data_IF_447773585952
#
_entry.id   IF_447773585952
#
_cell.length_a   1.000
_cell.length_b   1.000
_cell.length_c   1.000
_cell.angle_alpha   90.00
_cell.angle_beta   90.00
_cell.angle_gamma   90.00
#
_symmetry.space_group_name_H-M   'P 1'
#
loop_
_entity.id
_entity.type
_entity.pdbx_description
1 polymer ?
#
# COMPACT_ATOMS: atom_id res chain seq x y z
N UNK A 1 -31.18 8.91 22.06
CA UNK A 1 -30.50 10.38 22.65
C UNK A 1 -31.37 11.26 23.42
N UNK A 2 -31.39 11.59 24.75
CA UNK A 2 -31.88 12.62 25.96
C UNK A 2 -31.32 14.04 25.82
N UNK A 3 -31.80 15.28 26.04
CA UNK A 3 -31.06 16.07 26.21
C UNK A 3 -31.74 16.52 27.35
N UNK A 4 -30.99 16.79 28.80
CA UNK A 4 -30.97 16.73 30.18
C UNK A 4 -30.32 18.33 30.55
N UNK A 5 -30.86 19.19 30.64
CA UNK A 5 -30.01 20.72 31.26
C UNK A 5 -29.24 21.05 30.07
N UNK A 6 -29.25 21.13 28.92
CA UNK A 6 -28.30 21.32 27.82
C UNK A 6 -27.10 20.37 27.66
N UNK A 7 -26.92 18.64 28.46
CA UNK A 7 -26.24 17.95 28.12
C UNK A 7 -27.29 16.74 27.53
N UNK A 8 -26.82 16.04 26.29
CA UNK A 8 -26.85 15.15 25.44
C UNK A 8 -26.17 13.61 26.50
N UNK A 9 -27.34 12.74 26.29
CA UNK A 9 -27.06 11.83 27.43
C UNK A 9 -27.81 9.98 26.11
N UNK A 10 -26.84 9.46 26.35
CA UNK A 10 -27.03 8.25 25.23
C UNK A 10 -27.21 7.09 26.30
N UNK A 11 -28.57 6.33 26.52
CA UNK A 11 -28.78 4.99 27.18
C UNK A 11 -28.51 3.84 26.25
N UNK A 12 -27.77 3.21 26.80
CA UNK A 12 -27.66 1.60 26.21
C UNK A 12 -28.33 0.92 27.14
N UNK A 13 -28.67 -0.74 26.36
CA UNK A 13 -29.01 -1.55 27.03
C UNK A 13 -27.61 -2.29 27.71
N UNK A 14 -27.82 -2.49 29.05
CA UNK A 14 -26.62 -2.99 30.07
C UNK A 14 -26.15 -4.17 29.27
N UNK A 15 -24.85 -4.28 28.64
CA UNK A 15 -24.08 -5.77 28.19
C UNK A 15 -23.36 -6.15 29.28
N UNK A 16 -23.45 -7.67 29.57
CA UNK A 16 -22.45 -8.74 30.54
C UNK A 16 -21.08 -8.53 29.68
N UNK A 17 -20.10 -8.96 30.37
CA UNK A 17 -18.97 -9.37 29.39
C UNK A 17 -17.76 -8.88 30.63
N UNK A 18 -16.63 -8.92 30.26
CA UNK A 18 -15.50 -8.46 30.95
C UNK A 18 -14.68 -8.21 29.78
N UNK A 19 -13.65 -6.72 29.78
CA UNK A 19 -12.52 -6.45 29.20
C UNK A 19 -11.49 -7.40 29.27
N UNK A 20 -10.24 -7.56 28.39
CA UNK A 20 -9.14 -8.14 28.44
C UNK A 20 -8.07 -7.74 29.18
N UNK A 21 -7.39 -8.32 29.96
CA UNK A 21 -5.42 -7.66 29.94
C UNK A 21 -4.93 -7.73 28.98
N UNK A 22 -3.99 -7.09 28.24
CA UNK A 22 -3.13 -6.86 27.03
C UNK A 22 -2.38 -8.01 27.48
N UNK A 23 -2.01 -8.55 28.52
CA UNK A 23 -1.24 -9.95 27.90
C UNK A 23 -2.06 -11.14 27.91
N UNK A 24 -3.69 -11.32 27.89
CA UNK A 24 -4.28 -12.84 27.51
C UNK A 24 -4.84 -11.91 26.08
N UNK A 25 -4.94 -11.39 25.18
CA UNK A 25 -5.72 -10.99 23.92
C UNK A 25 -4.79 -12.26 23.31
N UNK A 26 -5.56 -12.57 22.46
CA UNK A 26 -5.34 -13.76 21.63
C UNK A 26 -5.45 -13.43 20.22
N UNK A 27 -4.93 -14.39 19.34
CA UNK A 27 -5.20 -14.17 17.94
C UNK A 27 -6.36 -14.14 17.55
N UNK A 28 -7.27 -14.90 17.53
CA UNK A 28 -8.41 -14.91 17.32
C UNK A 28 -9.31 -13.70 18.37
N UNK A 29 -8.99 -12.92 19.25
CA UNK A 29 -9.66 -11.40 19.23
C UNK A 29 -9.02 -10.51 18.65
N UNK A 30 -7.63 -10.56 18.19
CA UNK A 30 -7.12 -9.37 17.20
C UNK A 30 -8.46 -9.94 16.21
N UNK A 31 -8.41 -11.21 15.21
CA UNK A 31 -9.10 -11.15 14.00
C UNK A 31 -10.47 -10.76 14.40
N UNK A 32 -10.99 -10.65 15.18
CA UNK A 32 -12.38 -10.11 15.97
C UNK A 32 -12.34 -8.56 15.79
N UNK A 33 -11.25 -8.31 16.30
CA UNK A 33 -11.77 -7.01 16.61
C UNK A 33 -11.44 -6.17 15.47
N UNK A 34 -10.14 -6.75 14.46
CA UNK A 34 -10.00 -5.89 13.10
C UNK A 34 -11.13 -6.28 12.41
N UNK A 35 -11.61 -7.64 12.26
CA UNK A 35 -13.52 -7.40 11.95
C UNK A 35 -14.24 -6.43 11.97
N UNK A 36 -14.47 -6.01 13.24
CA UNK A 36 -15.28 -5.11 13.87
C UNK A 36 -14.89 -3.58 12.87
N UNK A 37 -13.82 -3.49 13.17
CA UNK A 37 -13.04 -2.29 12.19
C UNK A 37 -13.60 -1.84 10.83
N UNK A 38 -13.08 -3.48 10.35
CA UNK A 38 -13.54 -3.21 9.17
C UNK A 38 -15.26 -3.26 8.76
N UNK A 39 -15.86 -4.00 9.17
CA UNK A 39 -17.23 -3.52 9.21
C UNK A 39 -17.63 -2.28 9.47
N UNK A 40 -17.34 -1.32 10.53
CA UNK A 40 -16.91 0.34 10.66
C UNK A 40 -16.62 0.60 9.64
N UNK A 41 -15.41 0.50 8.55
CA UNK A 41 -14.95 0.98 7.96
C UNK A 41 -15.74 0.89 6.20
N UNK A 42 -16.53 -0.44 6.33
CA UNK A 42 -17.22 -0.56 5.21
C UNK A 42 -18.95 0.81 5.00
N UNK A 43 -18.92 1.08 6.19
CA UNK A 43 -19.77 1.83 6.30
C UNK A 43 -19.97 3.24 5.53
N UNK A 44 -20.57 3.69 4.17
CA UNK A 44 -19.94 4.50 3.26
C UNK A 44 -20.26 6.29 3.81
N UNK A 45 -19.32 6.90 3.73
CA UNK A 45 -19.56 8.09 4.48
C UNK A 45 -20.55 8.98 3.39
N UNK A 46 -21.84 9.40 3.72
CA UNK A 46 -22.14 10.53 2.75
C UNK A 46 -21.74 12.11 2.82
N UNK A 47 -21.32 12.07 1.90
CA UNK A 47 -21.02 13.61 1.56
C UNK A 47 -19.97 14.19 1.90
N UNK A 48 -19.14 13.31 2.31
CA UNK A 48 -17.87 14.35 2.92
C UNK A 48 -16.27 14.25 1.92
N UNK A 49 -16.13 15.63 1.98
CA UNK A 49 -14.78 15.77 1.27
C UNK A 49 -13.16 15.60 1.91
N UNK A 50 -12.65 14.87 0.78
CA UNK A 50 -11.56 14.41 1.62
C UNK A 50 -10.55 15.62 1.87
N UNK A 51 -10.05 15.65 3.46
CA UNK A 51 -9.29 16.76 3.56
C UNK A 51 -7.87 15.80 3.81
N UNK A 52 -6.94 16.82 3.05
CA UNK A 52 -5.44 15.79 3.24
C UNK A 52 -4.53 16.07 4.96
N UNK A 53 -4.65 15.17 5.24
CA UNK A 53 -3.73 14.76 6.72
C UNK A 53 -2.96 15.56 6.94
N UNK A 54 -3.20 16.80 8.40
CA UNK A 54 -2.38 17.70 8.73
C UNK A 54 -0.80 17.23 8.92
N UNK A 55 0.11 18.25 8.21
CA UNK A 55 1.75 17.01 8.56
C UNK A 55 2.09 18.20 10.18
N UNK A 56 2.39 17.12 10.98
CA UNK A 56 2.70 17.36 12.49
C UNK A 56 4.43 18.39 12.03
N UNK A 57 4.47 19.27 13.10
CA UNK A 57 5.68 20.52 13.38
C UNK A 57 5.39 20.71 14.56
N UNK A 58 6.48 19.92 15.08
CA UNK A 58 7.15 19.66 16.44
C UNK A 58 8.11 20.78 16.87
N UNK A 59 8.34 21.84 17.62
CA UNK A 59 9.51 22.33 17.97
C UNK A 59 9.99 21.59 19.43
N UNK A 60 10.67 20.70 18.45
CA UNK A 60 11.55 19.49 19.56
C UNK A 60 12.91 20.25 20.72
N UNK A 61 13.42 21.51 19.73
CA UNK A 61 14.31 22.35 20.27
C UNK A 61 13.87 23.43 21.34
N UNK A 62 12.98 23.83 20.44
CA UNK A 62 12.13 24.68 21.95
C UNK A 62 11.80 23.76 23.58
N UNK A 63 11.11 22.83 23.24
CA UNK A 63 10.67 21.87 24.23
C UNK A 63 11.81 21.42 25.36
N UNK A 64 12.87 21.15 24.33
CA UNK A 64 14.54 20.98 25.14
C UNK A 64 14.78 22.07 25.87
N UNK A 65 15.11 23.45 25.61
CA UNK A 65 14.84 24.64 25.82
C UNK A 65 14.59 24.78 26.80
N UNK A 66 13.07 24.50 26.98
CA UNK A 66 11.70 25.14 28.31
C UNK A 66 12.35 24.03 28.89
N UNK A 67 12.34 22.98 28.60
CA UNK A 67 12.18 22.19 30.05
C UNK A 67 13.54 22.26 30.86
N UNK A 68 15.02 22.64 30.13
CA UNK A 68 15.64 23.08 30.50
C UNK A 68 15.72 24.50 31.70
N UNK A 69 14.95 25.18 30.98
CA UNK A 69 14.70 26.90 31.87
C UNK A 69 13.95 26.31 33.09
N UNK A 70 12.83 25.45 33.25
CA UNK A 70 12.24 24.97 33.98
C UNK A 70 12.59 23.74 34.92
N UNK A 71 14.17 23.55 34.89
CA UNK A 71 15.51 22.61 35.62
C UNK A 71 13.91 21.41 35.74
N UNK A 72 13.51 20.92 34.28
CA UNK A 72 12.31 19.78 34.21
C UNK A 72 12.78 18.13 34.50
N UNK A 73 12.41 17.11 35.24
CA UNK A 73 12.80 15.79 34.66
C UNK A 73 12.75 14.96 34.18
N UNK A 74 11.92 16.25 32.28
CA UNK A 74 12.21 15.76 31.29
C UNK A 74 13.41 15.72 30.51
N UNK A 75 14.30 17.00 30.98
CA UNK A 75 15.46 17.95 30.01
C UNK A 75 16.12 16.62 29.20
N UNK A 76 16.72 16.12 30.08
CA UNK A 76 18.04 15.05 29.39
C UNK A 76 17.15 14.36 28.74
N UNK A 77 15.98 13.51 28.80
CA UNK A 77 14.87 12.70 28.39
C UNK A 77 15.33 12.90 26.60
N UNK A 78 14.48 14.10 26.88
CA UNK A 78 14.38 15.40 25.66
C UNK A 78 15.40 15.80 24.50
N UNK A 79 16.51 16.09 25.01
CA UNK A 79 17.48 16.64 24.13
C UNK A 79 18.33 15.27 24.10
N UNK A 80 18.45 14.07 24.54
CA UNK A 80 19.11 12.61 24.22
C UNK A 80 18.76 12.09 23.49
N UNK A 81 17.40 12.34 22.52
CA UNK A 81 16.18 11.77 21.72
C UNK A 81 15.43 12.88 20.74
N UNK A 82 16.04 13.93 20.85
CA UNK A 82 15.99 15.23 20.08
C UNK A 82 15.95 14.86 18.28
N UNK A 83 17.22 14.35 17.80
CA UNK A 83 17.74 13.47 16.66
C UNK A 83 16.42 12.51 16.02
N UNK A 84 16.50 11.34 16.84
CA UNK A 84 14.93 10.76 16.77
C UNK A 84 13.83 11.11 16.81
N UNK A 85 13.37 12.03 17.70
CA UNK A 85 12.16 12.87 17.70
C UNK A 85 12.12 13.37 16.34
N UNK A 86 12.90 14.26 15.64
CA UNK A 86 13.13 15.47 14.49
C UNK A 86 12.90 13.79 13.23
N UNK A 87 13.42 12.87 13.20
CA UNK A 87 13.08 11.72 12.21
C UNK A 87 12.28 11.00 12.40
N UNK A 88 11.79 10.62 13.23
CA UNK A 88 10.23 9.68 13.36
C UNK A 88 8.93 10.76 13.02
N UNK A 89 8.95 12.15 13.05
CA UNK A 89 8.18 12.87 13.09
C UNK A 89 8.34 13.11 11.33
N UNK A 90 9.92 13.12 10.63
CA UNK A 90 9.74 13.26 9.49
C UNK A 90 9.19 11.92 8.38
N UNK A 91 9.33 10.67 9.15
CA UNK A 91 8.60 9.60 8.63
C UNK A 91 7.45 9.39 8.67
N UNK A 92 6.54 9.91 10.12
CA UNK A 92 5.27 10.55 10.10
C UNK A 92 4.60 10.92 8.78
N UNK A 93 5.12 12.38 8.82
CA UNK A 93 4.63 13.51 7.55
C UNK A 93 4.67 12.65 6.61
N UNK A 94 5.44 11.65 6.18
CA UNK A 94 6.08 11.13 4.71
C UNK A 94 4.64 10.27 4.67
N UNK A 95 4.61 9.66 5.54
CA UNK A 95 3.56 8.07 5.70
C UNK A 95 2.14 9.04 5.43
N UNK A 96 2.21 9.95 6.12
CA UNK A 96 0.28 10.70 5.87
C UNK A 96 0.52 11.17 4.50
N UNK A 97 1.64 11.75 3.77
CA UNK A 97 1.71 12.10 2.27
C UNK A 97 1.25 10.94 1.77
N UNK A 98 1.32 10.24 1.62
CA UNK A 98 1.65 8.83 1.10
C UNK A 98 0.13 8.24 1.34
N UNK A 99 -0.67 8.35 2.07
CA UNK A 99 -2.26 7.80 2.23
C UNK A 99 -2.85 8.07 0.91
N UNK A 100 -3.98 7.24 0.85
CA UNK A 100 -4.86 7.41 0.09
C UNK A 100 -5.83 8.52 0.01
N UNK A 101 -6.80 9.32 -0.55
CA UNK A 101 -7.39 10.31 -0.29
C UNK A 101 -9.15 9.73 -0.31
N UNK A 102 -9.14 8.73 0.99
CA UNK A 102 -10.08 7.69 1.28
C UNK A 102 -10.11 8.63 2.83
N UNK A 103 -11.69 8.39 3.06
CA UNK A 103 -12.57 8.77 4.44
C UNK A 103 -13.69 7.73 4.72
N UNK A 104 -13.56 6.80 5.64
CA UNK A 104 -14.22 6.43 6.15
C UNK A 104 -15.04 6.63 7.74
N UNK A 105 -16.15 6.19 8.30
CA UNK A 105 -16.52 6.32 9.63
C UNK A 105 -15.75 5.33 10.20
N UNK A 106 -15.02 5.99 11.62
CA UNK A 106 -14.02 4.88 12.25
C UNK A 106 -14.37 5.37 13.50
N UNK A 107 -13.52 4.23 14.75
CA UNK A 107 -13.70 4.71 15.82
C UNK A 107 -12.00 4.28 16.27
N UNK A 108 -11.41 6.01 16.51
CA UNK A 108 -10.00 5.74 16.95
C UNK A 108 -9.53 5.14 18.18
N UNK A 109 -10.48 5.33 19.47
CA UNK A 109 -10.36 4.53 20.68
C UNK A 109 -10.70 3.31 20.28
N UNK A 110 -10.80 2.27 19.71
CA UNK A 110 -10.96 1.02 19.78
C UNK A 110 -10.29 -0.14 19.89
N UNK A 111 -9.33 0.55 21.44
CA UNK A 111 -9.06 -0.20 22.27
C UNK A 111 -8.95 -1.45 22.84
N UNK A 112 -8.41 -2.58 22.93
CA UNK A 112 -8.78 -3.52 24.29
C UNK A 112 -9.60 -3.33 25.39
N UNK A 113 -9.44 -2.33 25.98
CA UNK A 113 -9.83 -1.45 27.02
C UNK A 113 -11.55 -1.41 26.80
N UNK A 114 -11.72 -0.83 25.30
CA UNK A 114 -12.99 -0.57 24.86
C UNK A 114 -14.02 -1.67 24.22
N UNK A 115 -13.40 -2.79 24.59
CA UNK A 115 -14.15 -4.40 23.96
C UNK A 115 -14.43 -5.19 24.88
N UNK A 116 -15.79 -5.27 24.98
CA UNK A 116 -16.04 -6.27 26.35
C UNK A 116 -16.15 -7.64 25.47
N UNK A 117 -16.26 -8.94 26.32
CA UNK A 117 -15.60 -10.09 26.30
C UNK A 117 -17.10 -10.80 26.71
N UNK A 118 -18.27 -11.46 26.04
CA UNK A 118 -19.38 -12.34 26.39
C UNK A 118 -19.15 -13.37 25.90
N UNK A 119 -18.90 -14.53 26.03
CA UNK A 119 -18.51 -15.77 25.55
C UNK A 119 -17.99 -15.91 24.51
N UNK A 120 -17.18 -15.27 23.95
CA UNK A 120 -16.40 -15.29 23.12
C UNK A 120 -17.12 -14.20 22.18
N UNK A 121 -17.50 -13.51 22.57
CA UNK A 121 -18.01 -12.59 21.34
C UNK A 121 -17.81 -10.82 21.78
N UNK A 122 -17.50 -9.86 21.27
CA UNK A 122 -17.09 -8.73 21.04
C UNK A 122 -18.10 -7.79 20.85
N UNK A 123 -17.94 -7.09 22.12
CA UNK A 123 -19.30 -6.03 21.91
C UNK A 123 -18.06 -4.52 22.23
N UNK A 124 -18.68 -4.05 21.60
CA UNK A 124 -17.57 -2.19 21.34
C UNK A 124 -18.49 -1.05 22.30
N UNK A 125 -18.15 -1.04 23.05
CA UNK A 125 -18.19 0.65 24.59
C UNK A 125 -17.62 1.67 23.60
N UNK A 126 -17.89 2.81 24.65
CA UNK A 126 -17.32 4.20 24.25
C UNK A 126 -17.07 4.42 23.05
N UNK A 127 -18.69 5.00 22.12
CA UNK A 127 -18.86 5.29 21.51
C UNK A 127 -18.40 7.03 20.57
N UNK A 128 -17.25 7.22 21.84
CA UNK A 128 -17.47 8.92 21.94
C UNK A 128 -16.65 9.69 20.54
N UNK A 129 -15.65 8.62 20.61
CA UNK A 129 -14.64 8.85 19.42
C UNK A 129 -15.13 8.30 17.86
N UNK A 130 -15.81 8.21 17.69
CA UNK A 130 -16.76 7.96 16.02
C UNK A 130 -16.45 9.10 15.30
N UNK A 131 -15.33 8.99 14.68
CA UNK A 131 -15.42 10.21 13.75
C UNK A 131 -15.07 9.60 12.41
N UNK A 132 -14.81 10.78 11.17
CA UNK A 132 -14.28 10.26 10.21
C UNK A 132 -12.76 10.47 9.62
N UNK A 133 -12.10 9.32 9.37
CA UNK A 133 -10.29 9.28 9.25
C UNK A 133 -10.08 8.67 8.36
N UNK A 134 -8.85 8.68 7.52
CA UNK A 134 -8.38 7.54 6.53
C UNK A 134 -7.97 6.21 7.39
N UNK A 135 -8.91 5.39 6.44
CA UNK A 135 -8.83 3.81 6.82
C UNK A 135 -7.85 3.27 7.24
N UNK A 136 -6.32 3.52 6.46
CA UNK A 136 -5.30 2.91 6.15
C UNK A 136 -4.45 3.08 7.41
N UNK A 137 -4.26 4.47 8.05
CA UNK A 137 -4.01 5.21 9.10
C UNK A 137 -4.52 4.65 10.12
N UNK A 138 -5.78 4.28 10.40
CA UNK A 138 -6.63 3.62 12.07
C UNK A 138 -6.59 2.25 11.76
N UNK A 139 -6.82 1.37 10.60
CA UNK A 139 -6.39 -0.33 10.76
C UNK A 139 -4.53 -0.25 11.08
N UNK A 140 -3.55 0.10 10.80
CA UNK A 140 -2.40 0.16 10.98
C UNK A 140 -2.09 0.49 12.66
N UNK A 141 -2.68 2.14 12.86
CA UNK A 141 -2.30 2.13 14.21
C UNK A 141 -3.78 0.60 15.82
N UNK A 142 -4.73 0.85 14.99
CA UNK A 142 -5.33 -0.63 15.59
C UNK A 142 -4.79 -1.73 15.56
N UNK A 143 -4.06 -2.12 14.47
CA UNK A 143 -3.54 -3.35 14.43
C UNK A 143 -1.98 -3.47 15.65
N UNK A 144 -1.21 -2.20 15.47
CA UNK A 144 -0.19 -1.64 16.37
C UNK A 144 -0.60 -2.50 17.95
N UNK A 145 -1.81 -0.74 18.03
CA UNK A 145 -2.13 -1.59 19.79
C UNK A 145 -2.91 -2.85 20.08
N UNK A 146 -3.02 -3.76 19.06
CA UNK A 146 -3.85 -5.13 19.27
C UNK A 146 -2.81 -6.06 19.34
N UNK A 147 -1.64 -6.01 18.91
CA UNK A 147 -0.37 -6.58 19.14
C UNK A 147 0.88 -6.11 20.37
N UNK A 148 0.23 -5.36 21.11
CA UNK A 148 0.88 -5.36 22.39
C UNK A 148 2.15 -3.84 21.38
N UNK A 149 1.96 -3.19 20.81
CA UNK A 149 2.81 -2.12 21.13
C UNK A 149 2.78 -1.33 22.45
N UNK A 150 1.96 -0.95 22.83
CA UNK A 150 1.44 -0.39 23.81
C UNK A 150 2.12 -0.48 25.25
N UNK A 151 2.52 -2.07 25.29
CA UNK A 151 3.60 -2.92 26.45
C UNK A 151 4.54 -3.23 25.69
N UNK A 152 5.50 -2.30 24.85
CA UNK A 152 6.53 -2.58 23.88
C UNK A 152 6.85 -4.39 23.95
N UNK A 153 5.88 -4.97 24.29
CA UNK A 153 5.55 -6.21 24.09
C UNK A 153 5.52 -6.74 22.69
N UNK A 154 5.52 -6.47 21.32
CA UNK A 154 4.82 -6.80 20.22
C UNK A 154 4.83 -8.27 19.74
N UNK A 155 3.59 -9.12 19.36
CA UNK A 155 3.23 -9.81 18.96
C UNK A 155 3.19 -9.59 17.01
N UNK A 156 3.82 -10.04 16.38
CA UNK A 156 3.72 -9.79 14.87
C UNK A 156 2.37 -10.99 14.49
N UNK A 157 2.47 -12.26 14.76
CA UNK A 157 1.06 -13.05 14.52
C UNK A 157 -0.40 -12.25 14.96
N UNK A 158 -0.28 -11.65 16.25
CA UNK A 158 -1.72 -10.61 16.53
C UNK A 158 -1.68 -9.86 15.94
N UNK A 159 -0.64 -9.10 15.28
CA UNK A 159 -0.92 -8.22 14.27
C UNK A 159 -1.71 -8.25 12.96
N UNK A 160 -0.81 -9.24 12.48
CA UNK A 160 -1.21 -10.03 11.13
C UNK A 160 -2.95 -10.79 11.16
N UNK A 161 -3.16 -11.33 12.59
CA UNK A 161 -4.65 -11.78 12.93
C UNK A 161 -5.45 -10.40 13.23
N UNK A 162 -5.12 -9.42 12.85
CA UNK A 162 -6.12 -8.36 13.39
C UNK A 162 -6.13 -7.82 11.82
N UNK A 163 -5.08 -7.40 10.59
CA UNK A 163 -5.52 -6.95 9.54
C UNK A 163 -6.09 -8.66 9.07
N UNK A 164 -5.97 -9.72 9.06
CA UNK A 164 -6.86 -10.71 8.39
C UNK A 164 -7.96 -10.91 8.44
N UNK A 165 -8.78 -10.18 9.64
CA UNK A 165 -10.14 -9.87 10.30
C UNK A 165 -10.35 -8.78 9.85
N UNK A 166 -9.95 -7.34 9.39
CA UNK A 166 -10.04 -6.53 8.59
C UNK A 166 -10.25 -6.90 7.23
N UNK A 167 -9.48 -7.53 6.72
CA UNK A 167 -9.64 -7.77 4.96
C UNK A 167 -11.04 -8.72 4.67
N UNK A 168 -11.12 -9.56 5.76
CA UNK A 168 -12.23 -10.27 5.72
C UNK A 168 -14.00 -9.39 5.78
N UNK A 169 -13.48 -8.36 6.20
CA UNK A 169 -15.18 -7.69 6.64
C UNK A 169 -14.95 -6.54 5.68
N UNK A 170 -13.98 -5.48 5.03
CA UNK A 170 -13.53 -4.52 4.48
C UNK A 170 -13.13 -4.66 3.30
N UNK A 171 -13.44 -4.73 1.79
CA UNK A 171 -12.36 -5.25 0.52
C UNK A 171 -11.34 -4.32 0.09
N UNK A 172 -10.28 -4.97 0.92
CA UNK A 172 -9.04 -4.01 0.86
C UNK A 172 -7.99 -5.16 1.07
N UNK A 173 -6.27 -4.81 0.41
CA UNK A 173 -5.11 -5.50 0.53
C UNK A 173 -4.37 -5.25 1.67
N UNK A 174 -3.42 -5.75 1.87
CA UNK A 174 -1.87 -5.01 1.80
C UNK A 174 -1.10 -4.26 1.19
N UNK A 175 -1.55 -4.02 0.13
CA UNK A 175 -1.26 -3.08 -1.19
C UNK A 175 -0.68 -1.66 -0.32
N UNK A 176 0.27 -0.76 -0.18
CA UNK A 176 0.63 0.25 0.31
C UNK A 176 1.09 0.36 1.67
N UNK A 177 0.83 -0.54 2.64
CA UNK A 177 0.61 -0.27 3.60
C UNK A 177 2.18 -0.76 4.44
N UNK A 178 3.28 -1.24 3.69
CA UNK A 178 4.61 -1.06 3.75
C UNK A 178 4.89 0.75 3.75
N UNK A 179 4.54 1.44 3.22
CA UNK A 179 4.62 2.89 2.44
C UNK A 179 3.99 3.69 3.51
N UNK A 180 2.80 3.46 4.03
CA UNK A 180 2.36 4.37 5.50
C UNK A 180 2.54 3.77 6.80
N UNK A 181 2.90 2.65 7.02
CA UNK A 181 3.60 2.50 7.90
C UNK A 181 3.99 3.29 9.28
N UNK A 182 4.87 4.50 8.66
CA UNK A 182 5.03 5.52 9.50
C UNK A 182 4.05 5.87 10.19
N UNK A 183 2.95 6.07 9.84
CA UNK A 183 1.56 6.39 10.24
C UNK A 183 1.73 5.70 11.85
N UNK A 184 2.34 4.70 12.26
CA UNK A 184 2.72 4.51 13.92
C UNK A 184 3.53 5.13 14.67
N UNK A 185 4.10 6.18 13.97
CA UNK A 185 5.02 7.32 14.57
C UNK A 185 4.52 8.41 15.31
N UNK A 186 2.18 8.30 15.23
CA UNK A 186 1.78 9.58 15.10
C UNK A 186 1.72 9.42 17.63
N UNK A 187 2.18 8.60 17.79
CA UNK A 187 2.63 8.95 19.29
C UNK A 187 3.78 10.14 19.63
N UNK A 188 4.20 10.72 18.56
CA UNK A 188 4.80 11.78 18.54
C UNK A 188 3.76 12.89 19.27
N UNK A 189 2.33 12.73 18.72
CA UNK A 189 1.77 13.94 18.84
C UNK A 189 1.04 13.78 20.56
N UNK A 190 0.91 12.27 20.88
CA UNK A 190 0.55 12.19 22.40
C UNK A 190 1.51 12.47 23.12
N UNK A 191 3.17 12.11 22.86
CA UNK A 191 4.30 13.11 23.73
C UNK A 191 4.26 14.50 23.80
N UNK A 192 3.77 15.39 22.64
CA UNK A 192 3.78 16.66 22.43
C UNK A 192 2.96 17.39 23.57
N UNK A 193 1.76 16.50 23.05
CA UNK A 193 0.74 16.91 24.39
C UNK A 193 0.74 16.75 26.22
N UNK A 194 1.62 15.90 26.60
CA UNK A 194 2.44 15.20 27.52
C UNK A 194 2.98 16.40 27.91
N UNK A 195 4.53 16.41 27.24
CA UNK A 195 5.24 17.58 27.35
C UNK A 195 4.73 19.13 27.55
N UNK A 196 3.51 19.39 26.99
CA UNK A 196 2.99 20.49 26.98
C UNK A 196 2.74 21.01 28.35
N UNK A 197 1.92 20.05 28.79
CA UNK A 197 1.28 19.52 29.90
C UNK A 197 1.87 19.28 31.55
N UNK A 198 3.18 18.96 31.38
CA UNK A 198 4.34 18.73 32.45
C UNK A 198 5.23 19.72 32.02
N UNK A 199 5.37 20.88 31.59
CA UNK A 199 5.93 22.24 31.43
C UNK A 199 5.02 23.51 31.11
N UNK A 200 3.85 23.27 31.97
CA UNK A 200 3.08 24.37 32.69
C UNK A 200 1.48 24.53 32.04
N UNK A 201 1.26 23.73 31.55
CA UNK A 201 -0.30 23.85 30.97
C UNK A 201 -1.02 21.98 31.75
N UNK A 202 -0.29 22.13 33.05
CA UNK A 202 -1.03 21.03 33.99
C UNK A 202 -2.01 22.25 35.18
N UNK A 203 -3.24 21.54 35.80
CA UNK A 203 -4.02 21.84 36.83
C UNK A 203 -3.41 21.93 37.75
N UNK A 204 -2.76 21.33 38.48
CA UNK A 204 -2.32 20.81 39.62
C UNK A 204 -0.74 19.49 39.41
N UNK A 205 -0.26 19.32 41.24
CA UNK A 205 1.19 19.07 40.48
C UNK A 205 0.93 17.32 40.44
N UNK A 206 -0.16 16.59 40.83
CA UNK A 206 -0.26 15.37 40.71
C UNK A 206 -0.48 15.07 39.08
N UNK A 207 -1.76 15.97 38.34
CA UNK A 207 -1.33 15.73 36.82
C UNK A 207 0.03 16.04 35.82
N UNK A 208 0.92 17.06 36.49
CA UNK A 208 2.23 17.32 36.28
C UNK A 208 3.13 16.03 36.18
N UNK A 209 3.12 15.29 37.21
CA UNK A 209 3.81 13.93 37.68
C UNK A 209 3.21 12.83 36.52
N UNK A 210 1.43 12.88 36.72
CA UNK A 210 1.04 11.55 35.61
C UNK A 210 1.96 11.88 34.37
N UNK A 211 1.83 13.70 34.00
CA UNK A 211 2.21 13.69 32.32
C UNK A 211 3.96 13.43 32.50
N UNK A 212 4.61 14.08 33.29
CA UNK A 212 5.92 13.03 33.03
C UNK A 212 6.15 11.94 32.99
N UNK A 213 5.23 11.32 33.60
CA UNK A 213 5.35 9.69 32.99
C UNK A 213 4.86 8.96 31.97
N UNK A 214 4.01 9.84 31.87
CA UNK A 214 3.37 9.48 30.36
C UNK A 214 4.33 9.87 28.89
N UNK A 215 5.23 11.28 29.22
CA UNK A 215 6.10 11.41 28.49
C UNK A 215 7.64 10.47 28.39
N UNK A 216 7.75 9.72 29.64
CA UNK A 216 8.97 8.62 29.44
C UNK A 216 8.19 7.27 28.98
N UNK A 217 7.01 6.88 29.07
CA UNK A 217 6.15 5.68 28.59
C UNK A 217 5.99 5.93 27.09
N UNK A 218 5.75 7.00 26.52
CA UNK A 218 5.59 7.68 24.99
C UNK A 218 6.58 7.57 24.70
N UNK A 219 7.82 8.04 25.16
CA UNK A 219 9.73 8.32 24.46
C UNK A 219 9.60 6.42 24.17
N UNK A 220 10.13 5.88 25.56
CA UNK A 220 10.05 3.88 25.65
C UNK A 220 9.31 3.51 24.47
N UNK A 221 8.04 3.90 24.06
CA UNK A 221 7.15 3.75 22.61
C UNK A 221 7.76 3.80 21.78
N UNK A 222 8.00 5.09 21.28
CA UNK A 222 8.50 5.60 20.07
C UNK A 222 9.75 4.62 19.75
N UNK A 223 10.76 4.60 21.07
CA UNK A 223 12.00 3.99 20.75
C UNK A 223 11.88 2.63 19.71
N UNK A 224 10.83 2.06 20.88
CA UNK A 224 10.66 0.98 20.34
C UNK A 224 10.00 0.56 19.18
N UNK A 225 8.65 1.08 19.23
CA UNK A 225 8.69 1.20 17.56
C UNK A 225 9.71 1.13 16.36
N UNK A 226 10.44 2.48 17.07
CA UNK A 226 11.49 3.01 15.46
C UNK A 226 12.28 1.70 15.51
N UNK A 227 12.85 0.66 16.97
CA UNK A 227 13.52 -0.39 16.47
C UNK A 227 12.80 -1.35 15.90
N UNK A 228 11.66 -1.96 16.13
CA UNK A 228 10.70 -3.01 15.68
C UNK A 228 9.79 -2.77 14.37
N UNK A 229 10.45 -1.55 13.65
CA UNK A 229 9.80 -1.07 12.46
C UNK A 229 10.16 -2.14 11.40
N UNK A 230 11.79 -2.28 11.24
CA UNK A 230 11.87 -3.40 10.19
C UNK A 230 11.43 -4.95 10.43
N UNK A 231 11.00 -4.94 11.52
CA UNK A 231 9.84 -6.71 11.79
C UNK A 231 8.44 -6.12 10.96
N UNK A 232 8.24 -4.96 11.50
CA UNK A 232 6.87 -4.83 11.05
C UNK A 232 6.68 -4.83 9.59
N UNK A 233 7.54 -4.12 8.37
CA UNK A 233 7.97 -3.68 7.85
C UNK A 233 7.56 -5.63 6.68
N UNK A 234 8.33 -6.44 7.35
CA UNK A 234 8.77 -7.83 6.92
C UNK A 234 7.52 -8.81 7.45
N UNK A 235 6.96 -8.46 8.29
CA UNK A 235 5.80 -8.93 8.62
C UNK A 235 4.50 -8.67 7.24
N UNK A 236 4.43 -7.56 7.19
CA UNK A 236 3.28 -7.23 6.17
C UNK A 236 3.99 -7.89 4.58
N UNK A 237 4.90 -7.61 4.34
CA UNK A 237 5.20 -7.92 3.34
C UNK A 237 5.25 -9.25 3.08
N UNK A 238 5.60 -10.45 4.57
CA UNK A 238 5.63 -11.98 4.19
C UNK A 238 4.19 -12.49 4.12
N UNK A 239 3.41 -11.82 4.55
CA UNK A 239 1.73 -12.44 4.31
C UNK A 239 1.07 -12.10 2.93
N UNK A 240 1.77 -11.18 2.29
CA UNK A 240 1.79 -11.28 0.79
C UNK A 240 1.88 -12.02 0.14
N UNK A 241 3.56 -13.22 0.19
CA UNK A 241 3.52 -14.00 -0.24
C UNK A 241 2.94 -15.40 -0.02
N UNK A 242 2.47 -15.50 1.27
CA UNK A 242 1.25 -16.55 1.67
C UNK A 242 -0.24 -16.59 0.84
N UNK A 243 0.20 -15.64 -0.49
CA UNK A 243 -1.01 -15.60 -1.57
C UNK A 243 -0.76 -17.11 -2.25
N UNK A 244 -2.36 -17.41 -2.49
CA UNK A 244 -2.61 -18.85 -2.84
C UNK A 244 -2.61 -18.66 -4.56
N UNK A 245 -1.54 -18.81 -5.06
CA UNK A 245 -0.91 -18.51 -6.70
C UNK A 245 -2.10 -18.98 -7.79
N UNK A 246 -2.89 -20.52 -7.49
CA UNK A 246 -3.96 -21.14 -7.74
C UNK A 246 -5.29 -20.15 -8.03
N UNK A 247 -5.58 -18.81 -7.60
CA UNK A 247 -6.29 -17.83 -7.42
C UNK A 247 -5.65 -16.73 -7.69
N UNK A 248 -4.74 -16.73 -8.75
CA UNK A 248 -3.98 -15.37 -9.46
C UNK A 248 -5.29 -14.45 -10.10
N UNK A 249 -5.26 -13.13 -10.08
CA UNK A 249 -5.98 -12.46 -11.06
C UNK A 249 -4.87 -11.60 -11.72
N UNK A 250 -5.35 -10.97 -13.08
CA UNK A 250 -3.97 -9.92 -13.28
C UNK A 250 -4.37 -8.89 -12.83
N UNK A 251 -3.68 -8.32 -12.00
CA UNK A 251 -3.64 -6.54 -11.23
C UNK A 251 -4.30 -7.09 -9.67
N UNK A 252 -3.79 -8.14 -9.23
CA UNK A 252 -4.03 -8.77 -7.62
C UNK A 252 -3.93 -7.57 -7.45
N UNK A 253 -5.13 -7.04 -6.35
CA UNK A 253 -5.04 -6.27 -5.40
C UNK A 253 -4.19 -6.36 -3.81
N UNK A 254 -4.21 -8.05 -3.71
CA UNK A 254 -3.60 -8.47 -2.59
C UNK A 254 -2.35 -8.36 -2.56
N UNK A 255 -1.72 -8.24 -3.88
CA UNK A 255 -0.26 -7.75 -3.59
C UNK A 255 -0.01 -6.46 -3.73
N UNK A 256 1.56 -6.22 -2.66
CA UNK A 256 1.67 -4.86 -2.49
C UNK A 256 2.51 -4.37 -3.65
N UNK A 257 2.14 -3.05 -4.15
CA UNK A 257 2.43 -2.81 -5.50
C UNK A 257 3.76 -1.93 -5.14
N UNK A 258 4.43 -2.69 -6.14
CA UNK A 258 5.96 -1.87 -6.72
C UNK A 258 6.16 -1.99 -7.97
N UNK A 259 6.87 -0.51 -8.11
CA UNK A 259 7.07 -0.08 -9.74
C UNK A 259 7.90 -1.12 -9.83
N UNK A 260 8.48 -1.35 -11.01
CA UNK A 260 9.65 -2.53 -11.75
C UNK A 260 9.96 -2.09 -12.88
N UNK A 261 11.49 -2.25 -13.28
CA UNK A 261 12.10 -2.21 -14.22
C UNK A 261 12.81 -3.23 -14.78
N UNK A 262 12.33 -4.04 -15.79
CA UNK A 262 13.25 -4.70 -16.70
C UNK A 262 13.73 -4.35 -17.98
N UNK A 263 15.23 -4.66 -18.09
CA UNK A 263 15.27 -4.97 -19.80
C UNK A 263 15.95 -5.72 -19.63
N UNK A 264 15.93 -6.14 -21.63
CA UNK A 264 17.21 -7.20 -22.18
C UNK A 264 17.59 -6.51 -23.11
N UNK A 265 19.05 -7.50 -23.73
CA UNK A 265 19.23 -6.80 -25.33
C UNK A 265 18.38 -7.66 -26.31
N UNK A 266 18.26 -7.21 -27.58
CA UNK A 266 17.68 -7.25 -28.52
C UNK A 266 18.43 -8.07 -29.64
N UNK A 267 19.10 -8.80 -29.26
CA UNK A 267 20.10 -10.23 -30.50
C UNK A 267 19.53 -11.08 -30.54
N UNK A 268 19.17 -11.87 -29.41
CA UNK A 268 18.65 -13.43 -30.08
C UNK A 268 17.21 -13.08 -29.52
N UNK A 269 16.42 -13.78 -30.14
CA UNK A 269 15.07 -13.63 -29.73
C UNK A 269 14.50 -14.97 -30.14
N UNK A 270 13.82 -15.94 -29.02
CA UNK A 270 13.41 -16.86 -29.44
C UNK A 270 12.03 -16.80 -30.48
N UNK A 271 11.49 -17.64 -31.09
CA UNK A 271 10.15 -17.90 -31.85
C UNK A 271 9.48 -18.51 -31.32
N UNK A 272 8.16 -17.75 -31.05
CA UNK A 272 6.94 -18.34 -30.61
C UNK A 272 5.67 -18.65 -31.76
N UNK A 273 5.20 -19.20 -32.23
CA UNK A 273 3.82 -19.33 -32.69
C UNK A 273 2.24 -18.57 -32.01
N UNK A 274 1.99 -17.86 -32.50
CA UNK A 274 0.17 -17.65 -31.97
C UNK A 274 -0.25 -19.12 -32.25
N UNK A 275 -1.05 -19.19 -31.29
CA UNK A 275 -1.79 -20.35 -31.40
C UNK A 275 -3.04 -20.47 -32.70
N UNK A 276 -3.43 -21.65 -33.37
CA UNK A 276 -3.87 -21.60 -34.79
C UNK A 276 -5.07 -21.04 -34.43
N UNK A 277 -5.57 -20.11 -35.86
CA UNK A 277 -6.95 -19.07 -35.92
C UNK A 277 -6.70 -17.80 -35.52
N UNK A 278 -5.19 -17.12 -35.23
CA UNK A 278 -4.80 -15.93 -35.00
C UNK A 278 -3.87 -15.59 -35.54
N UNK A 279 -3.58 -14.06 -35.70
CA UNK A 279 -2.85 -13.54 -36.80
C UNK A 279 -2.58 -12.55 -35.80
N UNK A 280 -1.14 -11.71 -36.15
CA UNK A 280 -0.75 -10.34 -35.84
C UNK A 280 -1.47 -9.25 -36.87
N UNK A 281 -1.74 -8.37 -36.43
CA UNK A 281 -2.29 -6.95 -37.14
C UNK A 281 -1.63 -5.58 -36.43
N UNK A 282 -1.56 -5.02 -37.63
CA UNK A 282 -1.02 -3.09 -37.51
C UNK A 282 -2.33 -2.84 -36.65
N UNK A 283 -2.13 -1.28 -35.98
CA UNK A 283 -3.15 -0.49 -35.81
C UNK A 283 -3.43 0.38 -37.11
N UNK A 284 -4.89 0.35 -36.63
CA UNK A 284 -5.51 1.39 -38.13
C UNK A 284 -6.18 2.44 -37.50
N UNK A 285 -6.91 2.82 -38.10
CA UNK A 285 -7.33 4.03 -37.77
C UNK A 285 -9.04 3.65 -36.96
N UNK A 286 -8.98 4.26 -35.99
CA UNK A 286 -10.71 3.60 -35.15
C UNK A 286 -9.84 2.38 -33.83
N UNK A 287 -8.91 1.83 -33.98
CA UNK A 287 -8.54 0.74 -32.65
C UNK A 287 -8.14 1.57 -31.40
N UNK A 288 -8.33 2.46 -31.29
CA UNK A 288 -8.10 3.14 -30.29
C UNK A 288 -8.95 2.77 -29.50
N UNK A 289 -10.45 2.52 -29.65
CA UNK A 289 -11.26 1.49 -28.45
C UNK A 289 -11.49 0.28 -28.22
N UNK A 290 -10.40 -0.23 -29.59
CA UNK A 290 -10.25 -1.85 -29.06
C UNK A 290 -8.96 -1.77 -28.48
N UNK A 291 -7.72 -1.13 -28.36
CA UNK A 291 -7.03 -1.08 -27.11
C UNK A 291 -7.57 -0.67 -25.64
N UNK A 292 -8.62 0.18 -25.77
CA UNK A 292 -9.34 0.86 -24.17
C UNK A 292 -9.91 -0.38 -24.15
N UNK A 293 -10.39 -1.68 -24.71
CA UNK A 293 -11.17 -2.50 -24.32
C UNK A 293 -10.30 -3.64 -23.80
N UNK A 294 -9.66 -4.16 -24.60
CA UNK A 294 -8.00 -4.56 -24.49
C UNK A 294 -7.56 -4.76 -22.95
N UNK A 295 -7.12 -3.72 -22.88
CA UNK A 295 -6.62 -2.52 -21.77
C UNK A 295 -7.77 -2.90 -20.27
N UNK A 296 -9.03 -2.59 -20.41
CA UNK A 296 -9.96 -2.90 -19.09
C UNK A 296 -10.17 -4.40 -19.32
N UNK A 297 -10.29 -4.87 -20.30
CA UNK A 297 -10.72 -6.56 -19.99
C UNK A 297 -9.17 -6.92 -19.22
N UNK A 298 -8.24 -6.63 -19.29
CA UNK A 298 -6.68 -6.98 -18.25
C UNK A 298 -7.20 -6.04 -17.01
N UNK A 299 -7.57 -5.66 -16.93
CA UNK A 299 -7.83 -4.84 -15.61
C UNK A 299 -6.87 -3.54 -15.45
N UNK A 300 -6.10 -2.97 -16.46
CA UNK A 300 -4.97 -1.97 -16.39
C UNK A 300 -6.25 -0.72 -16.27
N UNK A 301 -7.60 -0.23 -16.50
CA UNK A 301 -8.46 0.37 -16.44
C UNK A 301 -9.59 0.16 -15.57
N UNK A 302 -10.10 0.90 -14.38
CA UNK A 302 -11.28 0.47 -14.18
C UNK A 302 -12.57 1.28 -14.98
N UNK A 303 -12.45 2.46 -15.66
CA UNK A 303 -13.14 2.51 -16.52
C UNK A 303 -12.55 3.27 -17.71
N UNK A 304 -13.71 3.48 -18.56
CA UNK A 304 -13.12 3.92 -19.99
C UNK A 304 -12.63 5.50 -20.46
N UNK A 305 -12.97 6.63 -19.31
CA UNK A 305 -12.49 7.49 -19.14
C UNK A 305 -10.89 7.02 -18.71
N UNK A 306 -10.61 6.64 -17.87
CA UNK A 306 -8.91 6.47 -17.31
C UNK A 306 -8.41 6.21 -18.68
N UNK A 307 -8.38 5.17 -19.31
CA UNK A 307 -8.25 4.46 -20.46
C UNK A 307 -7.93 5.31 -21.69
N UNK A 308 -8.88 6.04 -22.17
CA UNK A 308 -8.83 7.62 -23.02
C UNK A 308 -7.57 8.44 -22.40
N UNK A 309 -7.74 9.16 -20.97
CA UNK A 309 -6.32 9.73 -20.31
C UNK A 309 -5.37 8.89 -20.87
N UNK A 310 -5.13 7.70 -21.11
CA UNK A 310 -4.25 7.09 -20.96
C UNK A 310 -3.53 7.40 -22.40
N UNK A 311 -4.75 6.75 -23.35
CA UNK A 311 -4.37 6.72 -24.88
C UNK A 311 -3.81 8.25 -25.19
N UNK A 312 -4.74 9.26 -25.06
CA UNK A 312 -4.41 10.91 -25.05
C UNK A 312 -2.84 11.28 -24.45
N UNK A 313 -2.38 10.60 -23.31
CA UNK A 313 -0.51 11.01 -22.74
C UNK A 313 -0.17 9.96 -23.98
N UNK A 314 -0.12 8.83 -24.32
CA UNK A 314 0.76 8.17 -24.63
C UNK A 314 0.51 8.31 -26.31
N UNK A 315 -0.01 8.11 -26.42
CA UNK A 315 -0.59 7.55 -28.25
C UNK A 315 -1.15 9.09 -29.02
N UNK A 316 -2.28 10.07 -28.50
CA UNK A 316 -2.95 11.34 -28.93
C UNK A 316 -2.07 12.29 -30.09
N UNK A 317 -0.54 12.31 -29.46
CA UNK A 317 0.17 13.28 -30.55
C UNK A 317 1.19 12.32 -31.39
N UNK A 318 1.08 11.11 -31.94
CA UNK A 318 2.03 10.31 -32.38
C UNK A 318 1.20 9.05 -33.28
N UNK A 319 -0.01 9.16 -33.46
CA UNK A 319 -0.99 8.30 -34.81
C UNK A 319 -0.43 8.14 -35.73
N UNK A 320 0.53 8.98 -35.96
CA UNK A 320 1.48 8.61 -37.62
C UNK A 320 1.88 7.48 -37.49
N UNK A 321 2.88 7.17 -36.40
CA UNK A 321 3.71 6.03 -36.36
C UNK A 321 3.08 4.61 -35.98
N UNK A 322 1.63 4.90 -35.48
CA UNK A 322 1.21 3.71 -34.59
C UNK A 322 0.88 2.47 -35.65
N UNK A 323 0.98 2.29 -37.09
CA UNK A 323 0.79 1.73 -37.82
C UNK A 323 2.31 0.77 -37.84
N UNK A 324 3.24 1.61 -37.96
CA UNK A 324 4.14 0.73 -37.46
C UNK A 324 4.89 0.22 -36.24
N UNK A 325 4.36 0.10 -35.25
CA UNK A 325 4.70 0.26 -33.51
C UNK A 325 3.51 -0.33 -32.38
N UNK A 326 2.56 -0.48 -33.05
CA UNK A 326 1.21 -0.77 -32.14
C UNK A 326 0.88 -2.06 -32.95
N UNK A 327 0.28 -3.11 -32.60
CA UNK A 327 -0.22 -4.31 -32.73
C UNK A 327 -0.36 -5.53 -32.13
N UNK A 328 -1.92 -5.89 -32.35
CA UNK A 328 -2.87 -6.62 -32.10
C UNK A 328 -2.76 -8.03 -32.43
N UNK A 329 -3.26 -8.63 -31.62
CA UNK A 329 -3.36 -10.57 -31.97
C UNK A 329 -5.03 -10.08 -32.38
N UNK A 330 -5.57 -10.64 -33.41
CA UNK A 330 -6.69 -10.63 -34.24
C UNK A 330 -6.94 -12.28 -34.16
N UNK A 331 -8.49 -12.69 -33.92
CA UNK A 331 -8.89 -13.93 -34.10
C UNK A 331 -9.62 -13.88 -35.69
N UNK A 332 -10.22 -14.95 -35.60
CA UNK A 332 -10.65 -15.40 -37.60
C UNK A 332 -11.72 -14.46 -37.70
N UNK A 333 -12.47 -14.14 -36.47
CA UNK A 333 -13.72 -13.35 -36.54
C UNK A 333 -13.41 -11.51 -36.62
N UNK A 334 -12.31 -11.51 -36.98
CA UNK A 334 -11.73 -9.61 -36.55
C UNK A 334 -11.59 -9.46 -35.09
N UNK A 335 -11.94 -9.96 -33.98
CA UNK A 335 -11.66 -9.86 -32.62
C UNK A 335 -10.51 -9.07 -32.69
N UNK A 336 -10.37 -8.36 -31.78
CA UNK A 336 -8.93 -8.29 -31.58
C UNK A 336 -8.38 -8.55 -29.60
N UNK A 337 -7.78 -8.86 -29.62
CA UNK A 337 -8.45 -9.91 -28.43
C UNK A 337 -6.53 -9.87 -27.38
N UNK A 338 -5.79 -8.92 -27.78
CA UNK A 338 -4.31 -8.70 -27.15
C UNK A 338 -3.77 -8.00 -27.74
N UNK A 339 -2.87 -7.10 -27.08
CA UNK A 339 -1.96 -5.69 -27.45
C UNK A 339 -0.80 -5.57 -26.97
N UNK A 340 0.52 -5.00 -27.88
CA UNK A 340 1.52 -4.60 -27.56
C UNK A 340 2.02 -3.47 -28.27
N UNK A 341 3.01 -2.58 -27.59
CA UNK A 341 3.58 -1.15 -28.82
C UNK A 341 5.26 -1.32 -28.29
N UNK A 342 5.87 -0.93 -29.63
CA UNK A 342 7.04 -1.14 -29.53
C UNK A 342 7.30 0.33 -29.78
N UNK A 343 7.55 1.23 -28.51
CA UNK A 343 7.50 2.30 -28.37
C UNK A 343 8.53 3.10 -27.75
N UNK A 344 9.10 4.34 -27.03
CA UNK A 344 10.12 5.01 -26.36
C UNK A 344 9.18 5.56 -24.79
N UNK A 345 10.54 6.19 -24.30
CA UNK A 345 10.37 6.98 -23.26
C UNK A 345 9.81 7.99 -23.79
N UNK A 346 8.64 8.08 -23.43
CA UNK A 346 7.10 9.83 -23.50
C UNK A 346 8.24 11.02 -22.89
N UNK A 347 8.89 10.14 -21.59
CA UNK A 347 8.88 11.48 -21.00
C UNK A 347 10.21 12.34 -20.94
N UNK A 348 11.23 11.57 -22.51
CA UNK A 348 12.77 11.91 -22.42
C UNK A 348 14.12 11.45 -21.46
N UNK A 349 13.82 10.89 -20.75
CA UNK A 349 14.24 10.75 -19.33
C UNK A 349 15.18 9.36 -19.60
N UNK A 350 15.06 8.71 -20.51
CA UNK A 350 16.06 7.81 -20.61
C UNK A 350 16.97 8.01 -21.58
N UNK A 351 17.92 8.09 -21.27
CA UNK A 351 19.22 8.71 -22.48
C UNK A 351 20.10 7.05 -23.04
N UNK A 352 19.97 6.08 -22.78
CA UNK A 352 20.38 5.25 -23.16
C UNK A 352 20.35 4.58 -24.52
N UNK A 353 18.86 5.13 -24.99
CA UNK A 353 18.26 4.96 -26.81
C UNK A 353 17.30 3.71 -26.61
N UNK A 354 16.94 2.80 -25.69
CA UNK A 354 16.51 1.77 -25.70
C UNK A 354 15.11 1.80 -25.99
N UNK A 355 14.54 0.92 -26.91
CA UNK A 355 13.09 0.70 -27.21
C UNK A 355 12.25 0.46 -25.70
N UNK A 356 11.11 0.77 -25.69
CA UNK A 356 10.15 0.87 -24.33
C UNK A 356 9.12 -0.07 -25.11
N UNK A 357 8.73 -1.66 -24.41
CA UNK A 357 7.52 -1.87 -24.58
C UNK A 357 6.59 -1.78 -23.74
N UNK A 358 5.38 -0.82 -24.10
CA UNK A 358 4.67 -0.44 -23.45
C UNK A 358 2.99 -1.15 -23.76
N UNK A 359 2.39 -1.13 -23.03
CA UNK A 359 1.04 -1.89 -22.99
C UNK A 359 1.06 -2.98 -23.58
N UNK A 360 1.39 -4.48 -22.54
CA UNK A 360 1.21 -5.59 -23.21
C UNK A 360 -0.28 -6.12 -22.67
N UNK A 361 -1.12 -6.60 -23.43
CA UNK A 361 -2.09 -6.79 -22.50
C UNK A 361 -2.99 -7.95 -23.65
N UNK A 362 -3.67 -9.34 -22.59
CA UNK A 362 -4.01 -9.81 -23.17
C UNK A 362 -5.79 -9.88 -22.76
N UNK A 363 -6.86 -9.91 -23.34
CA UNK A 363 -8.08 -9.88 -22.72
C UNK A 363 -8.13 -11.12 -22.02
N UNK A 364 -9.12 -10.89 -20.70
CA UNK A 364 -9.02 -12.07 -19.68
C UNK A 364 -9.42 -13.30 -20.27
N UNK A 365 -10.15 -13.74 -20.76
CA UNK A 365 -11.10 -14.81 -20.96
C UNK A 365 -10.02 -15.53 -22.23
N UNK A 366 -8.91 -14.79 -22.35
CA UNK A 366 -7.91 -14.95 -23.40
C UNK A 366 -6.71 -15.82 -22.49
N UNK A 367 -6.68 -14.99 -21.40
CA UNK A 367 -5.06 -15.61 -20.91
C UNK A 367 -5.14 -16.95 -20.62
N UNK A 368 -4.12 -17.01 -20.48
CA UNK A 368 -3.41 -18.38 -20.08
C UNK A 368 -3.13 -19.62 -21.29
N UNK A 369 -3.70 -19.01 -22.38
CA UNK A 369 -3.51 -19.74 -24.11
C UNK A 369 -2.20 -19.45 -25.37
N UNK A 370 -1.73 -18.91 -24.49
CA UNK A 370 -0.35 -19.12 -25.26
C UNK A 370 0.08 -17.96 -26.02
N UNK A 371 -0.60 -16.96 -25.88
CA UNK A 371 -0.50 -15.31 -26.30
C UNK A 371 0.98 -14.32 -26.04
N UNK A 372 1.14 -14.19 -24.85
CA UNK A 372 2.13 -13.19 -24.37
C UNK A 372 3.35 -13.44 -25.15
N UNK A 373 3.84 -14.48 -24.61
CA UNK A 373 4.80 -14.90 -25.73
C UNK A 373 5.21 -14.86 -27.13
N UNK A 374 4.49 -14.91 -28.03
CA UNK A 374 4.16 -14.83 -29.46
C UNK A 374 4.44 -13.15 -29.65
N UNK A 375 3.38 -12.62 -28.86
CA UNK A 375 3.20 -10.82 -29.24
C UNK A 375 4.10 -10.40 -28.91
N UNK A 376 5.28 -10.80 -27.61
CA UNK A 376 5.98 -9.91 -26.86
C UNK A 376 7.59 -10.04 -27.74
N UNK A 377 7.24 -11.49 -28.09
CA UNK A 377 8.54 -11.54 -29.06
C UNK A 377 8.64 -11.33 -30.79
N UNK A 378 7.02 -10.90 -31.23
CA UNK A 378 6.79 -10.22 -32.47
C UNK A 378 7.01 -8.93 -32.72
N UNK A 379 6.98 -8.29 -30.95
CA UNK A 379 6.95 -6.82 -31.03
C UNK A 379 8.30 -6.00 -30.84
N UNK A 380 8.84 -7.69 -30.21
CA UNK A 380 10.78 -7.00 -29.69
C UNK A 380 11.68 -7.15 -31.49
N UNK A 381 11.07 -7.79 -32.01
CA UNK A 381 11.28 -7.91 -33.62
C UNK A 381 11.27 -7.07 -33.91
N UNK A 382 10.50 -6.13 -34.06
CA UNK A 382 9.53 -5.22 -34.53
C UNK A 382 10.53 -3.83 -34.09
N UNK A 383 11.11 -3.74 -32.89
CA UNK A 383 12.32 -3.04 -31.87
C UNK A 383 13.15 -3.32 -32.61
N UNK A 384 13.76 -4.53 -33.23
CA UNK A 384 15.19 -4.44 -33.67
C UNK A 384 15.06 -4.24 -35.11
N UNK A 385 13.61 -4.01 -36.00
CA UNK A 385 13.72 -3.46 -37.35
C UNK A 385 14.00 -2.04 -37.26
N UNK A 386 13.57 -1.54 -36.22
CA UNK A 386 13.45 0.11 -35.74
C UNK A 386 14.70 0.59 -35.42
N UNK A 387 15.85 -0.76 -35.41
CA UNK A 387 17.06 -0.07 -34.68
C UNK A 387 17.55 0.34 -33.05
N UNK A 388 16.16 -0.42 -32.43
CA UNK A 388 17.00 -0.75 -30.97
C UNK A 388 17.62 -1.93 -30.84
N UNK A 389 18.70 -1.84 -29.92
CA UNK A 389 19.48 -3.15 -29.54
C UNK A 389 18.83 -2.83 -28.02
N UNK A 390 18.21 -2.88 -27.26
CA UNK A 390 18.11 -3.05 -25.76
C UNK A 390 16.69 -2.80 -26.07
N UNK A 391 15.34 -3.54 -24.63
CA UNK A 391 14.70 -2.86 -24.62
C UNK A 391 13.80 -2.94 -23.06
N UNK A 392 13.36 -1.93 -22.92
CA UNK A 392 12.63 -1.99 -21.55
C UNK A 392 11.68 -1.83 -21.05
N UNK A 393 11.22 -2.68 -20.29
CA UNK A 393 9.46 -2.37 -19.76
C UNK A 393 9.15 -2.42 -18.20
N UNK A 394 8.48 -1.47 -18.14
CA UNK A 394 8.01 -0.71 -17.05
C UNK A 394 7.10 -2.13 -16.97
N UNK A 395 7.13 -2.68 -15.73
CA UNK A 395 6.05 -3.57 -14.71
C UNK A 395 5.61 -3.01 -13.35
N UNK A 396 4.96 -3.93 -12.72
CA UNK A 396 4.53 -3.73 -11.52
C UNK A 396 4.32 -5.20 -10.62
N UNK A 397 4.51 -5.59 -9.23
CA UNK A 397 4.73 -6.69 -8.60
C UNK A 397 2.94 -7.46 -8.69
N UNK A 398 1.66 -6.76 -8.87
CA UNK A 398 0.54 -7.13 -8.57
C UNK A 398 0.59 -7.34 -10.14
N UNK A 399 0.89 -7.54 -10.74
CA UNK A 399 0.98 -8.36 -12.28
C UNK A 399 2.37 -9.52 -12.76
N UNK A 400 2.26 -9.67 -11.33
CA UNK A 400 3.55 -10.65 -11.01
C UNK A 400 3.80 -11.92 -12.15
N UNK A 401 2.99 -12.83 -13.15
CA UNK A 401 2.49 -13.79 -14.04
C UNK A 401 2.98 -12.83 -15.02
N UNK A 402 3.02 -12.01 -15.46
CA UNK A 402 3.64 -10.91 -16.47
C UNK A 402 4.93 -11.11 -16.07
N UNK A 403 5.48 -10.07 -15.60
CA UNK A 403 6.91 -10.56 -14.74
C UNK A 403 7.45 -11.86 -14.88
N UNK A 404 7.14 -12.97 -14.39
CA UNK A 404 7.46 -13.66 -14.49
C UNK A 404 7.79 -14.26 -16.04
N UNK A 405 6.70 -14.28 -17.04
CA UNK A 405 6.65 -13.70 -18.39
C UNK A 405 7.80 -13.36 -19.22
N UNK A 406 8.10 -12.26 -18.38
CA UNK A 406 9.37 -11.06 -19.12
C UNK A 406 10.85 -11.98 -18.95
N UNK A 407 10.94 -12.30 -17.72
CA UNK A 407 12.00 -13.13 -17.15
C UNK A 407 12.18 -14.50 -17.61
N UNK A 408 11.14 -14.67 -18.10
CA UNK A 408 11.29 -16.23 -19.33
C UNK A 408 11.82 -16.01 -20.75
N UNK A 409 11.26 -14.74 -20.97
CA UNK A 409 11.88 -14.17 -22.39
C UNK A 409 13.52 -13.53 -22.22
N UNK A 410 14.20 -13.63 -20.86
CA UNK A 410 15.36 -13.06 -20.41
C UNK A 410 15.74 -11.62 -20.55
N UNK A 411 14.45 -10.88 -20.05
CA UNK A 411 14.55 -9.61 -19.19
C UNK A 411 14.92 -9.88 -18.07
N UNK A 412 15.75 -9.05 -17.37
CA UNK A 412 16.27 -8.78 -15.86
C UNK A 412 16.11 -7.75 -15.61
N UNK A 413 15.82 -7.62 -14.18
CA UNK A 413 15.94 -6.06 -13.27
C UNK A 413 16.86 -5.20 -13.68
N UNK A 414 16.96 -4.15 -13.64
CA UNK A 414 17.22 -3.20 -14.36
C UNK A 414 18.39 -2.60 -12.97
N UNK A 415 20.08 -2.72 -12.64
CA UNK A 415 20.39 -2.76 -11.60
C UNK A 415 20.09 -1.28 -10.88
N UNK A 416 19.91 -0.27 -11.27
CA UNK A 416 20.10 1.20 -11.03
C UNK A 416 18.97 1.74 -10.44
N UNK A 417 17.87 0.60 -10.52
CA UNK A 417 16.56 0.68 -10.03
C UNK A 417 16.64 -0.44 -8.86
N UNK A 418 17.20 -1.45 -8.62
CA UNK A 418 17.14 -1.74 -8.23
C UNK A 418 16.63 -2.27 -6.57
N UNK A 419 17.70 -0.90 -5.57
CA UNK A 419 17.60 0.07 -4.45
C UNK A 419 15.68 0.09 -4.16
N UNK A 420 15.14 0.99 -5.11
CA UNK A 420 14.23 0.90 -4.77
C UNK A 420 12.92 0.52 -5.20
N UNK A 421 13.34 -0.54 -6.47
CA UNK A 421 12.34 -2.02 -6.36
C UNK A 421 12.84 -3.18 -5.75
N UNK A 422 14.11 -3.22 -4.80
CA UNK A 422 14.39 -4.40 -4.15
C UNK A 422 12.94 -5.47 -3.49
N UNK A 423 12.25 -4.59 -2.45
CA UNK A 423 11.66 -5.11 -1.87
C UNK A 423 10.16 -6.11 -3.03
N UNK A 424 9.60 -5.16 -3.69
CA UNK A 424 8.71 -5.78 -4.92
C UNK A 424 9.68 -7.37 -5.73
N UNK A 425 10.76 -7.12 -6.22
CA UNK A 425 11.75 -7.74 -6.69
C UNK A 425 11.74 -8.98 -5.89
N UNK A 426 11.87 -9.45 -4.03
CA UNK A 426 11.60 -10.50 -3.36
C UNK A 426 9.96 -10.53 -3.21
N UNK A 427 9.45 -9.91 -3.59
CA UNK A 427 7.70 -10.55 -3.95
C UNK A 427 7.81 -11.35 -5.02
N UNK A 428 8.41 -10.85 -6.22
CA UNK A 428 8.19 -11.73 -7.57
C UNK A 428 8.75 -12.77 -7.63
N UNK A 429 10.29 -12.56 -7.01
CA UNK A 429 11.35 -13.54 -6.66
C UNK A 429 10.18 -15.02 -5.88
N UNK A 430 9.75 -14.78 -4.71
CA UNK A 430 8.87 -15.65 -3.81
C UNK A 430 7.49 -16.37 -4.65
N UNK A 431 6.80 -15.35 -5.25
CA UNK A 431 5.55 -15.68 -6.19
C UNK A 431 6.10 -16.47 -7.32
N UNK A 432 7.45 -16.89 -8.03
CA UNK A 432 7.17 -16.83 -9.33
C UNK A 432 8.36 -18.08 -8.90
N UNK A 433 9.35 -18.51 -7.99
CA UNK A 433 10.48 -19.00 -8.02
C UNK A 433 11.67 -18.88 -9.27
N UNK A 434 11.77 -17.79 -10.04
CA UNK A 434 12.72 -17.54 -11.13
C UNK A 434 13.92 -17.55 -11.01
N UNK A 435 14.84 -18.11 -11.52
CA UNK A 435 16.10 -18.46 -11.51
C UNK A 435 16.70 -17.13 -11.78
N UNK A 436 16.49 -16.84 -12.50
CA UNK A 436 16.70 -14.92 -13.12
C UNK A 436 16.96 -14.02 -11.54
N UNK A 437 16.09 -14.24 -10.67
CA UNK A 437 15.99 -13.47 -9.08
C UNK A 437 16.65 -14.66 -8.14
N UNK A 438 17.64 -15.29 -8.21
CA UNK A 438 18.44 -16.34 -7.49
C UNK A 438 19.21 -14.87 -6.40
N UNK A 439 19.82 -14.02 -6.60
CA UNK A 439 20.78 -13.38 -6.24
C UNK A 439 19.73 -11.92 -5.91
N UNK A 440 18.39 -11.47 -6.05
CA UNK A 440 18.05 -10.88 -4.85
C UNK A 440 17.29 -11.25 -3.52
#
# INVERSE_FOLDING_TARGET
>A
MQKIDDQFFYVFRWQEGKITDWKHISNEMCFKAGNILGKIHAIEPKSIEYQTPETSHIDWRGYVLKAKEENSAITSLLKDNEGLLVYVESELNKARASLPAMLCLSNEDMDPKNIMWDNGIPWMIDLECLDYGNPMSHVMQLALQWSGIVTCEMDVDKMIAFFDGYFEAYDNCFRGYSDVVGVAYAWVEWLEYNIQRSLGKCMDEAERELSISEVRNTMDRIKYIHRTMPQIREALNTRLRKINVTQYDNNDERICYYKLLLEREISDLPEYSLPAGYRFVSYSDGDRERWIDIEMSAKEFTTYEHGLEAWNRYYANCLDILPERMFFVENEKGEKVATATAFYDIYGKDISGAGWLHWVAVKREYQGKGFSKPLITYVLNVMKNLGYSHAKIPTQTNTWLACKVYLDLGFLPIKENLEHSYEGWKIVKELTSHSALKDI
#
